data_IF_077379414691
#
_entry.id   IF_077379414691
#
_cell.length_a   1.000
_cell.length_b   1.000
_cell.length_c   1.000
_cell.angle_alpha   90.00
_cell.angle_beta   90.00
_cell.angle_gamma   90.00
#
_symmetry.space_group_name_H-M   'P 1'
#
loop_
_entity.id
_entity.type
_entity.pdbx_description
1 polymer ?
#
# COMPACT_ATOMS: atom_id res chain seq x y z
N UNK A 1 -6.31 22.77 21.29
CA UNK A 1 -6.30 21.92 20.42
C UNK A 1 -6.38 20.39 22.01
N UNK A 2 -7.64 19.69 21.96
CA UNK A 2 -7.61 19.04 22.68
C UNK A 2 -6.16 17.96 22.71
N UNK A 3 -5.54 17.73 23.71
CA UNK A 3 -4.57 17.17 24.65
C UNK A 3 -5.42 15.85 25.10
N UNK A 4 -4.29 14.55 25.04
CA UNK A 4 -4.93 13.01 25.56
C UNK A 4 -3.95 12.43 25.66
N UNK A 5 -4.37 12.05 27.24
CA UNK A 5 -2.48 11.34 27.63
C UNK A 5 -2.68 9.81 27.29
N UNK A 6 -1.74 9.27 26.92
CA UNK A 6 -1.25 7.60 25.78
C UNK A 6 -1.50 6.81 27.70
N UNK A 7 -2.40 6.13 27.08
CA UNK A 7 -2.83 4.84 28.53
C UNK A 7 -1.28 3.67 28.96
N UNK A 8 -0.53 3.88 27.93
CA UNK A 8 0.35 2.91 27.85
C UNK A 8 2.04 3.60 28.49
N UNK A 9 1.99 4.89 28.01
CA UNK A 9 3.25 5.68 28.92
C UNK A 9 3.22 7.11 29.27
N UNK A 10 1.50 7.26 29.31
CA UNK A 10 1.38 8.62 29.99
C UNK A 10 1.81 9.99 29.83
N UNK A 11 2.12 9.83 28.34
CA UNK A 11 2.93 10.98 27.53
C UNK A 11 1.72 11.68 26.78
N UNK A 12 1.26 12.93 27.35
CA UNK A 12 0.23 14.08 26.61
C UNK A 12 0.79 13.99 25.11
N UNK A 13 -0.46 14.06 24.70
CA UNK A 13 -0.10 14.10 22.69
C UNK A 13 -1.67 15.00 22.24
N UNK A 14 -1.15 15.58 21.40
CA UNK A 14 -2.55 15.92 20.87
C UNK A 14 -3.41 14.80 20.18
N UNK A 15 -5.27 14.56 20.35
CA UNK A 15 -5.47 13.64 20.06
C UNK A 15 -5.29 12.90 18.95
N UNK A 16 -5.02 13.66 17.57
CA UNK A 16 -4.64 13.04 16.02
C UNK A 16 -3.42 12.08 15.94
N UNK A 17 -2.97 12.81 17.12
CA UNK A 17 -1.68 11.47 17.06
C UNK A 17 -1.40 10.03 18.51
N UNK A 18 -2.39 10.43 19.21
CA UNK A 18 -2.96 9.60 20.66
C UNK A 18 -2.99 8.00 19.21
N UNK A 19 -3.27 7.97 18.73
CA UNK A 19 -4.13 6.69 18.49
C UNK A 19 -2.93 6.02 17.26
N UNK A 20 -1.61 6.98 16.53
CA UNK A 20 -0.55 6.42 16.16
C UNK A 20 0.23 6.33 17.48
N UNK A 21 0.27 6.63 18.35
CA UNK A 21 1.52 6.56 19.18
C UNK A 21 0.95 5.15 20.37
N UNK A 22 -0.12 4.97 20.47
CA UNK A 22 -0.64 4.08 21.19
C UNK A 22 -0.59 2.59 20.26
N UNK A 23 -0.53 2.75 18.77
CA UNK A 23 -0.40 1.69 17.93
C UNK A 23 1.37 1.50 17.99
N UNK A 24 2.29 2.24 18.16
CA UNK A 24 3.38 2.06 18.45
C UNK A 24 3.85 1.26 19.54
N UNK A 25 3.03 1.12 20.52
CA UNK A 25 3.39 0.30 22.04
C UNK A 25 2.87 -1.23 21.72
N UNK A 26 2.31 -1.31 20.53
CA UNK A 26 1.93 -2.99 20.15
C UNK A 26 2.76 -3.84 19.67
N UNK A 27 4.42 -2.64 19.07
CA UNK A 27 5.38 -3.37 18.73
C UNK A 27 6.65 -3.30 19.79
N UNK A 28 6.43 -3.96 20.34
CA UNK A 28 7.85 -4.43 21.49
C UNK A 28 7.44 -4.97 23.17
N UNK A 29 7.19 -6.17 22.77
CA UNK A 29 7.82 -6.38 24.22
C UNK A 29 9.21 -7.06 24.31
N UNK A 30 10.05 -6.28 24.64
CA UNK A 30 11.39 -6.54 25.09
C UNK A 30 12.07 -5.66 24.59
N UNK A 31 12.01 -4.13 25.53
CA UNK A 31 13.46 -3.53 25.59
C UNK A 31 13.13 -2.42 26.52
N UNK A 32 13.57 -2.97 27.61
CA UNK A 32 12.87 -1.57 28.46
C UNK A 32 13.73 -0.86 28.81
N UNK A 33 15.24 -0.66 28.12
CA UNK A 33 16.31 -0.11 29.38
C UNK A 33 17.45 0.63 28.51
N UNK A 34 17.21 0.57 26.75
CA UNK A 34 17.26 1.86 26.18
C UNK A 34 16.67 3.01 25.72
N UNK A 35 15.39 3.02 25.81
CA UNK A 35 14.58 4.41 25.45
C UNK A 35 14.61 5.45 26.08
N UNK A 36 14.95 5.13 27.52
CA UNK A 36 15.02 6.51 28.94
C UNK A 36 15.63 7.75 28.38
N UNK A 37 17.17 7.38 27.84
CA UNK A 37 18.13 8.27 27.76
C UNK A 37 18.27 8.83 26.26
N UNK A 38 17.57 8.22 25.35
CA UNK A 38 17.32 8.83 24.33
C UNK A 38 16.40 9.62 24.36
N UNK A 39 14.92 9.78 24.64
CA UNK A 39 14.09 10.49 24.89
C UNK A 39 14.49 11.65 25.59
N UNK A 40 14.88 11.79 26.29
CA UNK A 40 15.83 13.13 26.98
C UNK A 40 16.57 13.96 26.48
N UNK A 41 17.16 13.16 25.84
CA UNK A 41 18.15 13.88 24.59
C UNK A 41 17.19 14.76 23.39
N UNK A 42 16.41 14.25 22.84
CA UNK A 42 15.65 14.37 21.70
C UNK A 42 14.57 15.60 22.63
N UNK A 43 14.21 15.64 23.54
CA UNK A 43 13.82 16.92 24.29
C UNK A 43 14.93 18.51 24.28
N UNK A 44 15.16 18.31 24.53
CA UNK A 44 16.41 19.14 24.86
C UNK A 44 17.03 19.60 23.49
N UNK A 45 17.23 19.01 22.59
CA UNK A 45 17.52 19.34 20.88
C UNK A 45 16.61 20.17 20.31
N UNK A 46 15.25 19.41 20.47
CA UNK A 46 14.08 20.25 20.02
C UNK A 46 13.99 21.44 20.47
N UNK A 47 14.35 21.62 21.88
CA UNK A 47 14.15 22.78 22.20
C UNK A 47 15.12 24.13 22.09
N UNK A 48 16.02 23.44 21.54
CA UNK A 48 17.53 24.05 21.05
C UNK A 48 17.42 24.70 19.91
N UNK A 49 16.51 23.91 18.88
CA UNK A 49 16.30 24.60 17.56
C UNK A 49 15.03 25.17 17.42
N UNK A 50 14.31 25.29 18.50
CA UNK A 50 13.03 26.07 18.68
C UNK A 50 13.64 27.69 19.12
N UNK A 51 14.90 27.54 20.10
CA UNK A 51 15.17 28.68 20.41
C UNK A 51 16.22 29.04 19.39
N UNK A 52 17.26 28.34 18.48
CA UNK A 52 17.57 29.10 17.20
C UNK A 52 16.50 29.46 16.15
N UNK A 53 15.70 28.85 15.96
CA UNK A 53 14.42 29.43 14.75
C UNK A 53 13.96 30.64 15.52
N UNK A 54 13.96 31.16 16.33
CA UNK A 54 13.07 32.19 17.52
C UNK A 54 14.22 33.18 17.32
N UNK A 55 15.70 33.06 17.13
CA UNK A 55 16.57 33.70 17.16
C UNK A 55 17.11 34.52 15.81
N UNK A 56 16.36 33.87 14.89
CA UNK A 56 16.36 34.18 13.44
C UNK A 56 15.28 34.61 12.86
N UNK A 57 14.36 34.50 13.56
CA UNK A 57 13.07 35.03 13.17
C UNK A 57 13.24 36.52 13.81
N UNK A 58 14.30 36.94 14.89
CA UNK A 58 14.04 38.45 15.11
C UNK A 58 15.38 39.27 14.20
N UNK A 59 16.30 38.08 13.55
CA UNK A 59 16.99 39.19 12.97
C UNK A 59 16.73 39.74 11.58
N UNK A 60 15.28 39.47 10.99
CA UNK A 60 15.34 39.14 9.44
C UNK A 60 13.91 40.21 9.91
N UNK A 61 13.86 41.62 10.74
CA UNK A 61 13.34 42.57 10.85
C UNK A 61 13.60 43.44 10.08
N UNK A 62 14.99 43.79 9.59
CA UNK A 62 15.47 44.96 8.66
C UNK A 62 16.34 44.46 7.28
N UNK A 63 15.96 44.07 6.30
CA UNK A 63 16.75 44.53 5.18
C UNK A 63 15.60 44.33 4.01
N UNK A 64 15.38 44.62 3.09
CA UNK A 64 14.70 44.45 2.19
C UNK A 64 15.96 43.87 0.57
N UNK A 65 15.82 43.12 0.61
CA UNK A 65 16.58 42.67 -0.93
C UNK A 65 15.37 41.58 -1.54
N UNK A 66 15.45 42.40 -3.00
CA UNK A 66 14.58 41.02 -3.96
C UNK A 66 15.29 40.33 -4.54
N UNK A 67 14.35 39.32 -4.19
CA UNK A 67 14.89 38.01 -4.96
C UNK A 67 13.63 37.63 -6.14
N UNK A 68 14.65 37.59 -7.57
CA UNK A 68 13.67 37.20 -8.73
C UNK A 68 12.87 35.90 -8.46
N UNK A 69 11.98 35.87 -9.37
CA UNK A 69 11.17 34.66 -9.06
C UNK A 69 11.04 34.56 -10.52
N UNK A 70 11.88 33.90 -11.32
CA UNK A 70 12.02 32.74 -11.98
C UNK A 70 11.73 30.82 -12.03
N UNK A 71 10.63 30.88 -10.72
CA UNK A 71 10.27 29.62 -11.26
C UNK A 71 8.54 29.40 -11.89
N UNK A 72 8.55 28.87 -13.05
CA UNK A 72 7.59 28.85 -13.72
C UNK A 72 6.65 27.71 -13.24
N UNK A 73 5.71 28.32 -11.97
CA UNK A 73 4.57 27.70 -11.74
C UNK A 73 3.59 26.73 -12.14
N UNK A 74 3.60 25.88 -12.21
CA UNK A 74 3.10 25.29 -13.20
C UNK A 74 1.38 25.11 -13.13
N UNK A 75 0.84 25.68 -12.68
CA UNK A 75 -0.61 25.80 -11.91
C UNK A 75 -1.64 26.66 -13.12
N UNK A 76 -1.16 26.33 -14.00
CA UNK A 76 -1.55 26.44 -15.73
C UNK A 76 -2.60 25.00 -16.18
N UNK A 77 -2.44 23.89 -15.17
CA UNK A 77 -2.87 22.81 -15.49
C UNK A 77 -4.39 22.82 -15.20
N UNK A 78 -4.79 23.38 -14.43
CA UNK A 78 -6.28 23.16 -13.71
C UNK A 78 -6.83 25.02 -13.76
N UNK A 79 -7.18 25.33 -15.44
CA UNK A 79 -8.20 26.29 -15.39
C UNK A 79 -8.12 27.85 -15.01
N UNK A 80 -6.94 28.55 -14.72
CA UNK A 80 -6.62 29.69 -14.12
C UNK A 80 -6.76 30.64 -14.88
N UNK A 81 -7.24 31.51 -15.11
CA UNK A 81 -7.66 32.37 -15.69
C UNK A 81 -6.31 33.66 -15.91
N UNK A 82 -5.26 33.27 -16.27
CA UNK A 82 -4.03 34.45 -17.07
C UNK A 82 -4.86 35.40 -18.14
N UNK A 83 -4.15 36.67 -18.01
CA UNK A 83 -5.15 37.79 -19.11
C UNK A 83 -4.11 37.12 -20.13
N UNK A 84 -4.61 36.69 -21.47
CA UNK A 84 -4.24 37.08 -22.60
C UNK A 84 -3.81 35.49 -23.38
N UNK A 85 -4.09 34.30 -23.01
CA UNK A 85 -4.05 33.15 -23.62
C UNK A 85 -6.00 32.29 -23.88
N UNK A 86 -5.78 32.43 -25.71
CA UNK A 86 -6.98 32.14 -26.13
C UNK A 86 -7.97 30.48 -25.29
N UNK A 87 -8.94 30.19 -24.93
CA UNK A 87 -9.24 29.13 -24.14
C UNK A 87 -9.15 28.00 -24.92
N UNK A 88 -8.15 27.24 -25.17
CA UNK A 88 -7.86 25.95 -25.84
C UNK A 88 -7.67 25.26 -25.24
N UNK A 89 -8.20 24.14 -24.87
CA UNK A 89 -8.17 22.66 -24.47
C UNK A 89 -7.23 22.56 -24.63
N UNK A 90 -6.36 21.77 -23.52
CA UNK A 90 -4.60 21.54 -24.57
C UNK A 90 -5.30 19.86 -25.02
N UNK A 91 -4.42 19.64 -26.28
CA UNK A 91 -4.59 18.67 -26.77
C UNK A 91 -3.71 17.18 -25.87
N UNK A 92 -4.38 16.24 -25.96
CA UNK A 92 -3.39 15.06 -24.87
C UNK A 92 -2.12 14.90 -25.07
N UNK A 93 -1.72 14.99 -26.24
CA UNK A 93 -0.45 14.76 -26.93
C UNK A 93 0.32 16.05 -25.97
N UNK A 94 -0.56 16.85 -26.23
CA UNK A 94 0.66 18.39 -25.50
C UNK A 94 1.23 17.82 -24.26
N UNK A 95 -0.27 17.74 -22.87
CA UNK A 95 -0.11 17.49 -22.22
C UNK A 95 0.79 16.34 -21.48
N UNK A 96 1.12 15.33 -22.63
CA UNK A 96 1.70 14.09 -22.49
C UNK A 96 3.28 14.62 -22.78
N UNK A 97 3.66 15.13 -23.67
CA UNK A 97 5.04 15.96 -24.12
C UNK A 97 5.42 17.04 -23.26
N UNK A 98 4.53 17.74 -22.65
CA UNK A 98 4.86 18.28 -21.70
C UNK A 98 5.05 17.89 -20.29
N UNK A 99 4.56 16.69 -19.84
CA UNK A 99 4.75 16.25 -18.68
C UNK A 99 6.20 15.41 -19.20
N UNK A 100 6.73 14.84 -19.83
CA UNK A 100 7.68 14.41 -20.31
C UNK A 100 9.04 15.04 -19.81
N UNK A 101 9.29 16.32 -20.33
CA UNK A 101 9.81 17.52 -20.05
C UNK A 101 10.14 17.79 -18.56
N UNK A 102 8.91 17.58 -18.27
CA UNK A 102 9.02 18.35 -17.04
C UNK A 102 9.08 17.47 -15.34
N UNK A 103 8.59 16.91 -15.98
CA UNK A 103 8.69 14.83 -14.50
C UNK A 103 9.80 14.88 -14.12
N UNK A 104 10.16 14.56 -12.87
CA UNK A 104 11.68 14.73 -12.23
C UNK A 104 11.96 12.99 -11.95
N UNK A 105 13.26 13.40 -11.81
CA UNK A 105 13.73 11.43 -11.07
C UNK A 105 13.12 11.54 -9.87
N UNK A 106 12.46 10.52 -9.27
CA UNK A 106 12.36 10.18 -7.83
C UNK A 106 14.06 9.96 -7.30
N UNK A 107 14.86 10.65 -6.17
CA UNK A 107 15.53 10.58 -5.60
C UNK A 107 15.44 9.60 -4.69
N UNK A 108 16.50 8.27 -4.37
CA UNK A 108 16.02 7.09 -3.59
C UNK A 108 17.72 7.10 -3.28
N UNK A 109 17.80 6.45 -2.00
CA UNK A 109 18.86 6.16 -1.41
C UNK A 109 19.31 4.58 -2.77
N UNK A 110 20.71 4.86 -3.63
CA UNK A 110 21.24 4.04 -4.68
C UNK A 110 21.88 2.83 -3.36
N UNK A 111 21.50 1.72 -3.27
CA UNK A 111 22.35 0.56 -2.90
C UNK A 111 23.51 -0.13 -4.08
N UNK A 112 24.84 0.70 -4.02
CA UNK A 112 25.71 0.31 -4.69
C UNK A 112 25.89 -1.60 -5.28
N UNK A 113 25.57 -2.09 -3.98
CA UNK A 113 25.85 -3.73 -4.75
C UNK A 113 24.76 -4.04 -5.21
N UNK A 114 23.58 -3.41 -5.31
CA UNK A 114 22.37 -3.76 -5.45
C UNK A 114 21.55 -4.63 -4.42
N UNK A 115 20.63 -3.75 -3.95
CA UNK A 115 19.43 -4.70 -2.97
C UNK A 115 19.08 -5.69 -2.77
N UNK A 116 19.02 -6.40 -4.40
CA UNK A 116 18.36 -7.74 -4.43
C UNK A 116 19.80 -8.83 -4.39
N UNK A 117 20.81 -8.41 -5.18
CA UNK A 117 21.82 -9.13 -4.70
C UNK A 117 22.30 -9.60 -3.04
N UNK A 118 22.40 -8.13 -2.15
CA UNK A 118 22.55 -8.41 -1.03
C UNK A 118 22.09 -9.24 -0.33
N UNK A 119 20.09 -9.01 -0.88
CA UNK A 119 19.10 -9.90 -0.09
C UNK A 119 19.54 -11.54 -0.70
N UNK A 120 19.77 -11.74 -1.46
CA UNK A 120 20.22 -13.00 -2.53
C UNK A 120 20.99 -13.55 -1.67
N UNK A 121 22.42 -12.73 -1.67
CA UNK A 121 23.48 -13.54 -0.75
C UNK A 121 23.47 -13.88 0.86
N UNK A 122 22.52 -13.14 1.33
CA UNK A 122 21.34 -13.84 3.18
C UNK A 122 20.98 -14.81 2.73
N UNK A 123 20.07 -15.22 1.65
CA UNK A 123 18.94 -16.47 1.53
C UNK A 123 20.09 -17.32 0.97
N UNK A 124 21.12 -17.05 -0.02
CA UNK A 124 22.14 -18.11 -0.03
C UNK A 124 22.71 -18.92 1.15
N UNK A 125 22.78 -18.20 1.92
CA UNK A 125 23.50 -18.48 3.21
C UNK A 125 22.64 -19.39 4.42
N UNK A 126 21.55 -19.53 4.37
CA UNK A 126 20.65 -19.77 4.93
C UNK A 126 20.29 -21.60 5.11
N UNK A 127 19.83 -22.30 5.83
CA UNK A 127 20.00 -23.82 5.86
C UNK A 127 19.25 -24.35 4.86
N UNK A 128 19.95 -25.39 4.40
CA UNK A 128 19.67 -26.43 3.29
C UNK A 128 18.46 -26.76 3.01
N UNK A 129 17.49 -26.97 3.78
CA UNK A 129 16.28 -27.39 3.81
C UNK A 129 15.06 -26.14 3.17
N UNK A 130 15.91 -25.12 2.98
CA UNK A 130 15.01 -23.79 1.85
C UNK A 130 15.24 -23.50 0.59
N UNK A 131 13.94 -23.35 0.00
CA UNK A 131 14.28 -22.99 -1.56
C UNK A 131 13.21 -21.03 -1.71
N UNK A 132 13.89 -20.29 -2.14
CA UNK A 132 13.76 -19.40 -2.22
C UNK A 132 13.55 -18.38 -4.22
N UNK A 133 12.41 -18.12 -4.32
CA UNK A 133 12.62 -17.97 -5.64
C UNK A 133 12.33 -15.86 -5.18
N UNK A 134 13.21 -15.39 -5.83
CA UNK A 134 13.35 -13.82 -5.97
C UNK A 134 12.95 -13.22 -7.42
N UNK A 135 12.58 -12.42 -7.42
CA UNK A 135 12.28 -11.52 -8.52
C UNK A 135 13.57 -11.00 -9.18
N UNK A 136 13.94 -10.11 -10.35
CA UNK A 136 14.82 -9.68 -10.94
C UNK A 136 15.09 -8.23 -9.74
N UNK A 137 15.44 -7.62 -10.80
CA UNK A 137 16.62 -6.37 -10.10
C UNK A 137 14.87 -5.40 -9.50
N UNK A 138 15.52 -4.91 -8.51
CA UNK A 138 14.12 -3.99 -7.85
C UNK A 138 15.02 -2.69 -6.89
N UNK A 139 15.05 -1.35 -7.16
CA UNK A 139 15.42 -0.79 -5.92
C UNK A 139 14.03 -0.56 -4.64
N UNK A 140 14.82 -0.41 -3.66
CA UNK A 140 14.10 0.15 -2.43
C UNK A 140 13.20 1.46 -3.04
N UNK A 141 12.27 1.97 -2.68
CA UNK A 141 11.95 3.78 -2.53
C UNK A 141 11.14 3.76 -0.85
N UNK A 142 11.92 4.35 0.10
CA UNK A 142 11.04 4.55 1.42
C UNK A 142 10.55 6.06 1.17
N UNK A 143 9.25 5.96 2.51
CA UNK A 143 8.83 7.35 2.79
C UNK A 143 9.74 8.23 3.42
N UNK A 144 9.37 9.45 2.83
CA UNK A 144 9.98 10.36 3.46
C UNK A 144 9.16 11.86 4.54
N UNK A 145 10.00 11.23 6.02
CA UNK A 145 9.11 12.01 6.82
C UNK A 145 8.03 13.41 6.70
N UNK A 146 8.06 14.12 5.65
CA UNK A 146 7.63 15.55 5.77
C UNK A 146 7.02 15.40 4.43
N UNK A 147 7.30 14.62 3.47
CA UNK A 147 6.63 14.60 2.30
C UNK A 147 5.50 13.75 2.01
N UNK A 148 5.76 12.10 2.17
CA UNK A 148 4.64 10.98 2.14
C UNK A 148 4.54 10.19 3.45
N UNK A 149 5.34 10.00 4.47
CA UNK A 149 5.12 9.46 5.59
C UNK A 149 3.55 9.97 5.44
N UNK A 150 2.62 8.44 5.82
CA UNK A 150 1.46 8.81 6.26
C UNK A 150 0.72 8.09 5.27
N UNK A 151 0.77 8.29 3.92
CA UNK A 151 -0.48 9.03 2.97
C UNK A 151 0.36 8.30 1.59
N UNK A 152 1.94 7.65 1.37
CA UNK A 152 2.78 7.35 0.29
C UNK A 152 2.92 5.93 0.08
N UNK A 153 2.81 5.29 0.50
CA UNK A 153 2.91 3.74 0.51
C UNK A 153 2.31 3.33 -0.60
N UNK A 154 1.28 3.54 -1.50
CA UNK A 154 1.19 2.94 -2.67
C UNK A 154 1.84 3.72 -3.60
N UNK A 155 2.00 5.24 -3.50
CA UNK A 155 3.26 5.47 -4.47
C UNK A 155 4.88 4.80 -4.73
N UNK A 156 5.04 4.81 -3.41
CA UNK A 156 6.54 3.76 -3.28
C UNK A 156 6.57 2.59 -3.50
N UNK A 157 5.11 2.23 -3.55
CA UNK A 157 5.12 0.62 -4.23
C UNK A 157 4.78 0.84 -5.75
N UNK A 158 4.92 1.69 -6.47
CA UNK A 158 4.25 1.71 -7.46
C UNK A 158 5.48 2.33 -8.37
N UNK A 159 6.79 3.09 -7.35
CA UNK A 159 8.38 2.96 -7.41
C UNK A 159 9.17 2.42 -7.93
N UNK A 160 8.62 1.28 -6.73
CA UNK A 160 9.36 -0.21 -6.63
C UNK A 160 9.33 -0.87 -7.98
N UNK A 161 7.93 -1.34 -8.49
CA UNK A 161 7.76 -2.14 -9.11
C UNK A 161 7.78 -0.90 -10.74
N UNK A 162 7.83 -0.03 -10.95
CA UNK A 162 8.60 0.73 -11.97
C UNK A 162 10.14 0.68 -12.00
N UNK A 163 10.34 0.68 -10.90
CA UNK A 163 12.54 -0.25 -10.99
C UNK A 163 12.57 -1.36 -11.76
N UNK A 164 11.78 -2.03 -11.20
CA UNK A 164 12.13 -3.02 -11.86
C UNK A 164 11.64 -3.49 -13.56
N UNK A 165 10.65 -2.79 -14.14
CA UNK A 165 10.25 -2.67 -15.13
C UNK A 165 11.12 -2.26 -16.22
N UNK A 166 11.61 -0.89 -15.82
CA UNK A 166 12.79 -0.37 -16.58
C UNK A 166 13.93 -1.06 -16.46
N UNK A 167 14.18 -1.76 -15.38
CA UNK A 167 15.62 -2.62 -15.71
C UNK A 167 15.11 -4.09 -16.50
N UNK A 168 14.75 -4.11 -16.18
CA UNK A 168 14.43 -5.76 -17.02
C UNK A 168 13.65 -6.29 -18.26
N UNK A 169 12.56 -4.87 -18.50
CA UNK A 169 11.60 -4.91 -19.43
C UNK A 169 12.01 -3.66 -20.53
N UNK A 170 12.68 -4.10 -21.99
CA UNK A 170 12.81 -3.57 -22.68
C UNK A 170 11.83 -2.43 -23.70
N UNK A 171 10.91 -3.42 -23.70
CA UNK A 171 9.18 -2.69 -24.01
C UNK A 171 8.81 -1.70 -23.25
N UNK A 172 8.69 -2.19 -21.89
CA UNK A 172 8.37 -1.56 -20.79
C UNK A 172 9.09 0.12 -20.81
N UNK A 173 10.81 0.07 -20.68
CA UNK A 173 11.24 1.25 -20.55
C UNK A 173 11.51 1.73 -21.77
N UNK A 174 11.06 1.54 -23.04
CA UNK A 174 11.00 2.83 -24.04
C UNK A 174 9.49 3.50 -23.82
N UNK A 175 8.08 2.73 -23.51
CA UNK A 175 7.19 3.31 -23.65
C UNK A 175 6.83 4.09 -21.96
N UNK A 176 7.21 3.74 -20.66
CA UNK A 176 6.90 4.01 -19.51
C UNK A 176 6.70 5.49 -19.04
N UNK A 177 6.55 6.27 -18.40
CA UNK A 177 6.47 7.83 -18.57
C UNK A 177 6.81 8.39 -19.18
N UNK A 178 6.78 8.40 -20.97
CA UNK A 178 6.98 8.66 -22.35
C UNK A 178 8.40 8.19 -22.54
N UNK A 179 9.22 7.18 -21.95
CA UNK A 179 10.21 6.88 -22.78
C UNK A 179 11.62 7.58 -21.77
N UNK A 180 11.26 7.97 -20.66
CA UNK A 180 12.18 8.60 -19.46
C UNK A 180 13.68 7.99 -18.86
N UNK A 181 13.92 6.84 -19.44
CA UNK A 181 14.36 5.98 -18.85
C UNK A 181 14.51 5.77 -17.14
N UNK A 182 13.44 6.65 -16.73
CA UNK A 182 13.71 6.49 -15.14
C UNK A 182 12.42 7.05 -14.52
N UNK A 183 12.07 6.51 -12.88
CA UNK A 183 11.57 6.26 -12.15
C UNK A 183 10.76 7.79 -11.75
N UNK A 184 9.80 8.44 -11.96
CA UNK A 184 9.64 9.83 -11.56
C UNK A 184 9.13 9.84 -10.02
N UNK A 185 8.82 11.37 -9.95
CA UNK A 185 8.68 11.79 -7.95
C UNK A 185 7.42 11.60 -7.72
N UNK A 186 7.00 11.57 -6.71
CA UNK A 186 5.25 11.24 -6.51
C UNK A 186 4.51 12.19 -7.04
N UNK A 187 4.44 13.43 -7.04
CA UNK A 187 3.84 14.33 -8.14
C UNK A 187 3.57 14.24 -9.12
N UNK A 188 4.69 13.51 -10.32
CA UNK A 188 4.62 13.48 -11.45
C UNK A 188 3.78 12.06 -11.72
N UNK A 189 4.06 10.99 -11.06
CA UNK A 189 2.93 9.78 -10.78
C UNK A 189 1.82 10.20 -10.70
N UNK A 190 1.00 11.05 -10.03
CA UNK A 190 0.13 11.66 -9.89
C UNK A 190 -0.83 11.88 -11.13
N UNK A 191 0.42 13.09 -11.90
CA UNK A 191 0.22 13.66 -13.09
C UNK A 191 -0.47 12.13 -14.42
N UNK A 192 0.84 11.54 -14.21
CA UNK A 192 0.38 10.43 -15.17
C UNK A 192 -0.86 9.81 -14.92
N UNK A 193 -1.17 9.63 -13.29
CA UNK A 193 -2.44 8.75 -13.17
C UNK A 193 -3.81 10.02 -13.64
N UNK A 194 -3.50 11.28 -13.38
CA UNK A 194 -4.51 12.09 -13.79
C UNK A 194 -4.93 11.94 -15.54
N UNK A 195 -3.47 12.00 -16.18
CA UNK A 195 -3.78 12.07 -17.81
C UNK A 195 -4.26 10.39 -17.85
N UNK A 196 -4.01 9.27 -17.59
CA UNK A 196 -4.37 7.75 -17.47
C UNK A 196 -6.11 8.23 -17.54
N UNK A 197 -6.69 8.64 -16.53
CA UNK A 197 -8.35 8.80 -16.16
C UNK A 197 -8.67 9.86 -17.22
N UNK A 198 -8.08 10.95 -18.07
CA UNK A 198 -8.86 11.49 -18.76
C UNK A 198 -8.59 10.74 -20.09
N UNK A 199 -7.90 9.80 -20.62
CA UNK A 199 -7.82 8.89 -21.68
C UNK A 199 -8.56 8.00 -21.51
N UNK A 200 -9.20 7.77 -20.19
CA UNK A 200 -10.33 7.03 -20.21
C UNK A 200 -10.35 5.63 -19.81
N UNK A 201 -9.24 5.35 -18.45
CA UNK A 201 -8.53 4.22 -17.58
C UNK A 201 -9.48 4.25 -16.61
N UNK A 202 -10.65 3.60 -15.67
CA UNK A 202 -10.62 3.27 -14.86
C UNK A 202 -11.77 4.32 -14.39
N UNK A 203 -12.44 4.79 -15.06
CA UNK A 203 -13.32 5.95 -15.04
C UNK A 203 -14.09 6.30 -13.53
N UNK A 204 -14.33 4.42 -13.03
CA UNK A 204 -14.94 4.75 -11.40
C UNK A 204 -14.06 4.91 -10.48
N UNK A 205 -12.81 4.70 -10.50
CA UNK A 205 -11.46 5.73 -9.46
C UNK A 205 -11.25 6.73 -10.05
N UNK A 206 -11.47 7.12 -10.85
CA UNK A 206 -11.41 8.78 -11.36
C UNK A 206 -12.39 9.36 -10.84
N UNK A 207 -13.80 9.35 -10.80
CA UNK A 207 -14.39 9.55 -10.51
C UNK A 207 -14.88 9.52 -8.78
N UNK A 208 -14.12 8.76 -7.94
CA UNK A 208 -13.79 8.40 -6.99
C UNK A 208 -12.87 9.71 -6.25
N UNK A 209 -12.24 10.12 -7.16
CA UNK A 209 -11.10 11.23 -6.93
C UNK A 209 -11.47 12.78 -7.53
N UNK A 210 -12.56 13.30 -7.87
CA UNK A 210 -13.22 14.14 -8.40
C UNK A 210 -12.23 14.83 -9.59
N UNK A 211 -12.08 13.33 -10.37
CA UNK A 211 -11.14 13.23 -11.65
C UNK A 211 -9.61 14.21 -11.19
N UNK A 212 -9.03 14.64 -9.97
CA UNK A 212 -7.99 15.05 -9.80
C UNK A 212 -7.36 14.57 -8.42
N UNK A 213 -6.03 14.57 -8.76
CA UNK A 213 -5.04 14.34 -7.34
C UNK A 213 -3.82 14.63 -7.40
N UNK A 214 -3.24 15.31 -8.27
CA UNK A 214 -2.24 16.62 -7.86
C UNK A 214 -1.78 16.99 -6.92
N UNK A 215 -1.07 16.82 -6.21
CA UNK A 215 -0.77 18.09 -5.41
C UNK A 215 -1.30 17.39 -4.12
N UNK A 216 -2.15 16.38 -3.86
CA UNK A 216 -2.90 15.92 -2.75
C UNK A 216 -2.26 14.76 -2.45
N UNK A 217 -2.41 14.71 -0.72
CA UNK A 217 -2.02 13.49 0.01
C UNK A 217 -2.83 12.45 0.31
N UNK A 218 -3.38 11.84 -0.85
CA UNK A 218 -4.66 10.94 -1.20
C UNK A 218 -3.61 9.33 -1.19
N UNK A 219 -4.43 8.07 -0.01
CA UNK A 219 -4.04 6.94 -0.27
C UNK A 219 -4.79 6.42 -1.85
N UNK A 220 -3.69 5.97 -2.31
CA UNK A 220 -4.18 5.13 -3.38
C UNK A 220 -3.73 3.35 -3.26
N UNK A 221 -4.65 2.42 -3.94
CA UNK A 221 -4.11 0.87 -4.14
C UNK A 221 -4.22 0.51 -5.48
N UNK A 222 -4.18 -1.17 -5.43
CA UNK A 222 -3.79 -1.73 -6.85
C UNK A 222 -4.52 -1.50 -8.09
N UNK A 223 -6.08 -0.57 -8.14
CA UNK A 223 -6.53 0.04 -9.02
C UNK A 223 -5.76 1.37 -9.69
N UNK A 224 -5.59 2.10 -8.89
CA UNK A 224 -4.80 3.65 -9.17
C UNK A 224 -3.88 2.89 -9.94
N UNK A 225 -2.94 1.82 -9.77
CA UNK A 225 -1.90 1.14 -9.74
C UNK A 225 -1.83 0.38 -10.67
N UNK A 226 -3.15 -0.04 -11.28
CA UNK A 226 -3.23 -0.47 -12.25
C UNK A 226 -3.92 0.15 -13.65
N UNK A 227 -4.38 1.10 -13.49
CA UNK A 227 -4.84 1.97 -14.12
C UNK A 227 -4.05 3.46 -14.74
N UNK A 228 -2.64 3.27 -14.22
CA UNK A 228 -1.28 3.99 -13.94
C UNK A 228 -1.03 3.10 -15.58
N UNK A 229 -0.03 1.63 -14.60
CA UNK A 229 0.34 0.85 -15.66
C UNK A 229 -0.22 0.46 -17.24
N UNK A 230 -1.48 0.23 -17.14
CA UNK A 230 -2.51 0.14 -18.91
C UNK A 230 -2.37 1.22 -19.38
N UNK A 231 -2.41 2.19 -18.47
CA UNK A 231 -2.41 3.82 -19.80
C UNK A 231 -1.39 3.47 -20.53
N UNK A 232 0.02 3.35 -20.12
CA UNK A 232 1.23 3.00 -20.88
C UNK A 232 0.84 1.44 -21.79
N UNK A 233 -0.22 0.96 -21.61
CA UNK A 233 -0.11 -0.55 -22.42
C UNK A 233 0.50 -1.80 -22.04
N UNK A 234 0.64 -1.74 -20.64
CA UNK A 234 1.09 -2.83 -19.41
C UNK A 234 -0.04 -3.46 -18.88
N UNK A 235 -0.08 -4.64 -19.25
CA UNK A 235 -1.04 -5.67 -18.70
C UNK A 235 -0.84 -5.98 -17.62
N UNK A 236 -1.72 -4.99 -16.90
CA UNK A 236 -1.40 -5.34 -15.23
C UNK A 236 -2.81 -5.64 -14.65
N UNK A 237 -2.59 -6.93 -13.89
CA UNK A 237 -3.63 -7.30 -13.32
C UNK A 237 -3.79 -7.39 -11.52
N UNK A 238 -5.11 -7.26 -11.01
CA UNK A 238 -5.64 -7.12 -10.08
C UNK A 238 -5.90 -8.82 -9.44
N UNK A 239 -5.08 -9.26 -8.16
CA UNK A 239 -6.10 -10.26 -7.74
C UNK A 239 -7.01 -10.19 -5.98
N UNK A 240 -7.80 -10.54 -5.87
CA UNK A 240 -8.54 -9.74 -4.55
C UNK A 240 -8.60 -11.14 -3.91
N UNK A 241 -8.20 -11.07 -2.52
CA UNK A 241 -8.01 -12.21 -1.77
C UNK A 241 -9.04 -11.91 -0.39
N UNK A 242 -10.24 -12.37 -0.05
CA UNK A 242 -10.96 -12.24 0.93
C UNK A 242 -12.38 -13.26 1.17
N UNK A 243 -12.72 -13.30 2.58
CA UNK A 243 -14.17 -14.76 2.60
C UNK A 243 -14.50 -14.18 1.46
N UNK A 244 -15.69 -15.51 1.08
CA UNK A 244 -16.98 -15.51 0.67
C UNK A 244 -17.50 -14.20 0.29
N UNK A 245 -18.22 -14.13 1.64
CA UNK A 245 -18.93 -12.54 2.19
C UNK A 245 -18.59 -11.54 1.65
N UNK A 246 -17.38 -11.39 1.47
CA UNK A 246 -16.83 -9.89 0.37
C UNK A 246 -16.56 -10.34 -0.96
N UNK A 247 -17.41 -11.33 -1.59
CA UNK A 247 -17.16 -11.38 -2.94
C UNK A 247 -18.04 -10.64 -3.88
N UNK A 248 -18.97 -9.84 -2.95
CA UNK A 248 -20.42 -9.18 -4.06
C UNK A 248 -19.33 -7.40 -3.70
N UNK A 249 -18.54 -7.35 -3.50
CA UNK A 249 -18.12 -6.24 -3.28
C UNK A 249 -16.49 -6.15 -4.68
N UNK A 250 -15.91 -7.58 -5.24
CA UNK A 250 -15.13 -7.26 -6.28
C UNK A 250 -15.22 -7.32 -7.51
N UNK A 251 -14.78 -6.50 -8.55
CA UNK A 251 -14.76 -6.54 -9.54
C UNK A 251 -15.06 -7.95 -10.66
N UNK A 252 -14.38 -8.85 -10.35
CA UNK A 252 -14.94 -10.11 -10.86
C UNK A 252 -16.05 -10.85 -11.00
N UNK A 253 -16.75 -10.11 -9.60
CA UNK A 253 -18.40 -11.19 -8.98
C UNK A 253 -19.31 -10.88 -9.78
N UNK A 254 -19.98 -11.58 -10.86
CA UNK A 254 -21.17 -11.26 -11.37
C UNK A 254 -22.05 -10.73 -9.82
N UNK A 255 -22.84 -9.77 -10.61
CA UNK A 255 -24.06 -8.58 -9.27
C UNK A 255 -22.81 -8.07 -8.64
N UNK A 256 -21.23 -7.63 -8.49
CA UNK A 256 -20.63 -6.46 -7.87
C UNK A 256 -21.89 -5.25 -7.71
N UNK A 257 -22.17 -5.14 -6.56
CA UNK A 257 -22.50 -3.37 -6.19
C UNK A 257 -21.42 -2.21 -6.49
N UNK A 258 -20.24 -2.70 -7.25
CA UNK A 258 -19.54 -1.32 -7.30
C UNK A 258 -19.54 -1.20 -8.81
N UNK A 259 -20.19 -0.56 -9.75
CA UNK A 259 -20.85 0.17 -10.93
C UNK A 259 -22.05 0.38 -11.20
N UNK A 260 -23.16 -0.31 -10.69
CA UNK A 260 -24.22 -0.28 -10.57
C UNK A 260 -25.12 1.34 -10.42
N UNK A 261 -25.34 1.93 -12.01
CA UNK A 261 -26.21 2.86 -11.70
C UNK A 261 -27.27 3.12 -10.80
N UNK A 262 -27.61 3.73 -10.34
CA UNK A 262 -28.82 4.38 -9.22
C UNK A 262 -29.99 4.28 -10.20
N UNK A 263 -30.59 3.08 -9.82
CA UNK A 263 -31.94 2.77 -10.18
C UNK A 263 -32.82 2.90 -9.16
N UNK A 264 -33.57 4.62 -9.00
CA UNK A 264 -34.39 5.50 -8.48
C UNK A 264 -35.99 4.01 -8.00
N UNK A 265 -36.06 3.76 -6.98
CA UNK A 265 -37.31 3.09 -6.49
C UNK A 265 -38.57 3.98 -5.51
N UNK A 266 -38.89 4.45 -6.06
CA UNK A 266 -39.68 5.87 -4.84
C UNK A 266 -40.74 4.28 -3.97
N UNK A 267 -40.19 4.52 -2.65
CA UNK A 267 -41.52 4.98 -1.51
C UNK A 267 -41.11 4.71 0.02
N UNK A 268 -40.80 5.35 0.67
CA UNK A 268 -41.04 5.59 2.26
C UNK A 268 -40.24 5.40 3.01
N UNK A 269 -39.21 7.06 3.15
CA UNK A 269 -39.55 6.97 4.93
C UNK A 269 -38.12 6.37 5.55
N UNK A 270 -36.69 6.67 5.59
CA UNK A 270 -35.75 6.72 6.52
C UNK A 270 -34.74 7.41 5.22
N UNK A 271 -34.21 8.97 6.04
CA UNK A 271 -33.07 9.70 5.71
C UNK A 271 -32.33 8.50 6.20
N UNK A 272 -31.33 7.73 5.49
CA UNK A 272 -30.07 7.64 5.44
C UNK A 272 -28.98 8.48 4.78
N UNK A 273 -28.27 9.02 5.17
CA UNK A 273 -27.05 9.75 4.77
C UNK A 273 -26.12 8.86 4.02
N UNK A 274 -26.34 9.47 2.28
CA UNK A 274 -25.60 8.71 1.40
C UNK A 274 -23.99 8.53 1.82
N UNK A 275 -23.69 7.23 2.21
CA UNK A 275 -21.85 6.87 2.41
C UNK A 275 -21.19 7.75 1.34
N UNK A 276 -20.61 8.48 1.46
CA UNK A 276 -19.67 8.91 0.31
C UNK A 276 -18.20 7.77 0.63
N UNK A 277 -18.20 7.40 -0.75
CA UNK A 277 -17.23 6.36 -0.81
C UNK A 277 -16.21 6.63 -1.71
N UNK A 278 -15.25 6.98 -1.76
CA UNK A 278 -13.76 8.02 -2.30
C UNK A 278 -12.87 6.76 -2.52
N UNK A 279 -12.73 5.42 -2.95
CA UNK A 279 -11.76 4.90 -3.41
C UNK A 279 -11.85 3.48 -3.43
N UNK A 280 -10.89 2.15 -3.94
CA UNK A 280 -11.10 0.82 -2.98
C UNK A 280 -10.45 1.24 -2.09
N UNK A 281 -9.41 1.80 -1.82
CA UNK A 281 -8.75 2.30 -0.68
C UNK A 281 -9.97 2.53 0.39
N UNK A 282 -11.08 3.39 0.64
CA UNK A 282 -11.86 3.91 1.10
C UNK A 282 -13.07 2.80 1.71
N UNK A 283 -13.10 1.59 0.87
CA UNK A 283 -13.92 0.43 1.46
C UNK A 283 -13.23 0.10 2.90
N UNK A 284 -11.97 0.02 2.73
CA UNK A 284 -11.23 0.25 4.24
C UNK A 284 -11.35 1.02 5.39
N UNK A 285 -12.18 2.12 5.35
CA UNK A 285 -12.02 2.96 5.97
C UNK A 285 -13.62 3.56 6.75
N UNK A 286 -14.11 2.48 6.65
CA UNK A 286 -15.49 2.10 6.97
C UNK A 286 -15.93 1.76 8.23
N UNK A 287 -14.84 1.65 9.08
CA UNK A 287 -15.51 0.71 9.99
C UNK A 287 -15.06 1.45 11.64
N UNK A 288 -15.44 2.68 11.70
CA UNK A 288 -15.22 3.80 12.83
C UNK A 288 -16.79 4.45 12.37
N UNK A 289 -17.58 3.32 13.21
CA UNK A 289 -19.09 4.40 13.88
C UNK A 289 -20.07 3.24 14.37
N UNK A 290 -19.75 2.68 15.23
CA UNK A 290 -20.93 1.84 15.80
C UNK A 290 -20.97 1.43 17.24
N UNK A 291 -20.10 2.38 17.81
CA UNK A 291 -20.64 2.28 19.19
C UNK A 291 -20.23 3.41 19.66
N UNK A 292 -21.28 4.49 19.80
CA UNK A 292 -21.17 5.96 21.06
C UNK A 292 -22.99 5.74 20.80
N UNK A 293 -23.37 5.40 21.56
CA UNK A 293 -24.95 5.97 22.08
C UNK A 293 -25.32 4.92 23.74
N UNK A 294 -24.50 5.08 24.14
CA UNK A 294 -25.36 4.56 25.75
C UNK A 294 -24.81 5.27 27.16
N UNK A 295 -25.23 6.55 27.05
CA UNK A 295 -25.02 7.69 28.24
C UNK A 295 -24.95 6.96 29.21
N UNK A 296 -24.03 7.10 30.53
CA UNK A 296 -23.89 6.88 31.74
C UNK A 296 -25.61 6.97 32.41
N UNK A 297 -25.93 6.53 33.07
CA UNK A 297 -26.14 6.20 34.94
C UNK A 297 -25.95 5.29 35.52
N UNK A 298 -25.37 5.06 36.67
CA UNK A 298 -25.41 4.31 37.47
C UNK A 298 -26.16 3.61 38.29
N UNK A 299 -26.88 2.23 38.76
CA UNK A 299 -27.21 1.50 39.78
C UNK A 299 -26.73 0.04 40.02
N UNK A 300 -26.01 -0.27 40.60
CA UNK A 300 -26.33 -1.80 41.28
C UNK A 300 -27.77 -2.51 41.69
N UNK A 301 -27.90 -3.43 40.93
CA UNK A 301 -28.70 -4.75 42.26
C UNK A 301 -28.43 -5.88 41.85
N UNK A 302 -27.74 -7.11 42.05
CA UNK A 302 -28.19 -8.23 42.58
C UNK A 302 -29.36 -8.77 42.63
N UNK A 303 -29.90 -9.35 42.20
CA UNK A 303 -30.90 -10.77 42.77
C UNK A 303 -31.50 -11.82 41.70
N UNK A 304 -31.10 -13.11 41.56
CA UNK A 304 -31.68 -14.29 42.33
C UNK A 304 -33.71 -14.60 42.17
N UNK A 305 -33.47 -15.18 40.71
CA UNK A 305 -34.69 -16.29 41.09
C UNK A 305 -34.97 -17.04 39.68
N UNK A 306 -34.58 -18.14 39.41
CA UNK A 306 -35.04 -19.47 39.26
C UNK A 306 -36.85 -19.04 39.03
N UNK A 307 -37.15 -19.86 37.52
CA UNK A 307 -38.14 -20.65 37.23
C UNK A 307 -37.66 -22.08 36.26
N UNK A 308 -37.82 -23.28 36.96
CA UNK A 308 -37.16 -24.62 36.04
C UNK A 308 -37.98 -24.98 35.25
N UNK A 309 -37.57 -26.12 34.37
CA UNK A 309 -38.30 -26.91 33.48
C UNK A 309 -39.45 -27.39 33.07
N UNK A 310 -39.42 -27.43 31.10
CA UNK A 310 -39.92 -28.42 31.22
C UNK A 310 -40.47 -29.06 29.66
N UNK A 311 -39.15 -29.84 29.10
CA UNK A 311 -39.78 -31.18 27.75
C UNK A 311 -39.04 -30.46 25.98
N UNK A 312 -38.23 -30.53 25.50
CA UNK A 312 -37.80 -32.23 24.68
C UNK A 312 -36.68 -31.74 24.07
N UNK A 313 -35.78 -32.95 24.35
CA UNK A 313 -34.65 -33.48 23.60
C UNK A 313 -35.12 -34.05 22.22
N UNK A 314 -34.71 -33.30 21.02
CA UNK A 314 -34.56 -33.98 19.79
C UNK A 314 -33.18 -33.78 19.19
N UNK A 315 -32.53 -34.40 18.89
CA UNK A 315 -30.81 -34.43 18.31
C UNK A 315 -30.54 -34.02 17.49
N UNK A 316 -29.47 -33.49 16.96
CA UNK A 316 -28.88 -32.75 15.73
C UNK A 316 -27.92 -31.89 15.94
N UNK A 317 -26.89 -33.11 16.04
CA UNK A 317 -25.02 -32.55 16.55
C UNK A 317 -24.75 -30.85 15.61
N UNK A 318 -24.60 -29.85 16.56
CA UNK A 318 -24.17 -28.86 15.67
C UNK A 318 -22.28 -29.17 15.93
N UNK A 319 -21.99 -29.39 15.07
CA UNK A 319 -20.13 -29.05 15.16
C UNK A 319 -20.02 -28.07 15.18
N UNK A 320 -19.13 -27.53 16.70
CA UNK A 320 -18.63 -26.04 16.56
C UNK A 320 -17.48 -25.82 15.83
N UNK A 321 -17.64 -25.25 14.78
CA UNK A 321 -16.86 -25.31 13.76
C UNK A 321 -15.46 -23.96 14.16
N UNK A 322 -14.57 -24.49 14.47
CA UNK A 322 -13.43 -23.66 15.14
C UNK A 322 -13.13 -22.62 13.78
N UNK A 323 -13.81 -21.55 13.97
CA UNK A 323 -13.08 -20.14 13.15
C UNK A 323 -11.70 -19.88 12.91
N UNK A 324 -10.70 -20.78 13.77
CA UNK A 324 -9.40 -20.39 13.12
C UNK A 324 -8.53 -21.16 12.09
N UNK A 325 -9.15 -22.23 11.77
CA UNK A 325 -9.21 -23.22 11.04
C UNK A 325 -9.33 -22.64 9.46
N UNK A 326 -10.39 -22.32 9.60
CA UNK A 326 -10.92 -21.44 7.89
C UNK A 326 -9.94 -19.98 7.76
N UNK A 327 -9.73 -19.27 8.74
CA UNK A 327 -8.44 -18.32 8.64
C UNK A 327 -6.85 -18.79 7.94
N UNK A 328 -6.50 -20.28 8.32
CA UNK A 328 -5.32 -20.29 7.99
C UNK A 328 -5.42 -21.31 6.94
N UNK A 329 -6.33 -21.71 6.05
CA UNK A 329 -6.56 -21.92 4.67
C UNK A 329 -6.82 -21.05 4.02
N UNK A 330 -7.36 -19.75 3.98
CA UNK A 330 -7.02 -18.62 3.39
C UNK A 330 -5.78 -18.10 2.98
N UNK A 331 -5.59 -17.57 4.22
CA UNK A 331 -3.88 -17.36 3.91
C UNK A 331 -3.28 -18.08 2.98
N UNK A 332 -3.55 -19.39 2.80
CA UNK A 332 -2.70 -20.75 2.64
C UNK A 332 -2.43 -20.75 0.96
N UNK A 333 -3.91 -19.91 0.53
CA UNK A 333 -4.14 -19.61 -1.29
C UNK A 333 -3.09 -18.19 -1.59
N UNK A 334 -3.36 -17.33 -0.82
CA UNK A 334 -2.64 -16.48 -1.44
C UNK A 334 -0.88 -16.95 -1.11
N UNK A 335 -0.30 -17.87 -0.51
CA UNK A 335 1.14 -18.14 0.24
C UNK A 335 1.10 -19.17 -1.69
N UNK A 336 0.22 -19.78 -1.76
CA UNK A 336 0.12 -20.85 -3.40
C UNK A 336 0.13 -20.41 -4.65
N UNK A 337 -0.65 -18.88 -4.45
CA UNK A 337 -0.87 -18.29 -5.23
C UNK A 337 0.73 -17.09 -5.67
N UNK A 338 1.45 -16.94 -4.53
CA UNK A 338 2.67 -15.95 -4.91
C UNK A 338 3.96 -17.35 -5.33
N UNK A 339 3.36 -18.18 -4.54
CA UNK A 339 4.67 -19.17 -5.23
C UNK A 339 4.40 -19.62 -6.79
N UNK A 340 2.96 -20.15 -6.80
CA UNK A 340 2.70 -20.39 -8.36
C UNK A 340 3.08 -19.43 -9.47
N UNK A 341 2.99 -17.73 -9.31
CA UNK A 341 3.71 -17.11 -9.96
C UNK A 341 4.55 -16.73 -10.01
N UNK A 342 5.61 -16.62 -9.25
CA UNK A 342 7.26 -16.63 -9.16
C UNK A 342 7.72 -18.02 -9.74
N UNK A 343 7.10 -18.83 -9.86
CA UNK A 343 7.48 -20.27 -9.96
C UNK A 343 7.55 -20.76 -10.97
N UNK A 344 6.18 -20.13 -11.81
CA UNK A 344 5.83 -20.21 -13.60
C UNK A 344 5.05 -21.88 -13.42
N UNK A 345 4.44 -22.01 -11.85
CA UNK A 345 3.91 -23.90 -12.10
C UNK A 345 4.57 -24.66 -12.19
N UNK A 346 6.47 -24.41 -12.47
CA UNK A 346 7.17 -25.77 -11.82
C UNK A 346 6.71 -26.21 -10.17
N UNK A 347 7.02 -27.33 -10.68
CA UNK A 347 6.61 -28.41 -9.17
C UNK A 347 7.98 -28.13 -8.32
N UNK A 348 8.24 -27.96 -7.18
CA UNK A 348 9.01 -27.84 -5.79
C UNK A 348 10.01 -28.78 -6.41
N UNK A 349 11.28 -28.95 -7.00
CA UNK A 349 12.32 -29.66 -7.71
C UNK A 349 13.53 -29.34 -6.29
N UNK A 350 13.48 -29.63 -5.16
CA UNK A 350 15.25 -29.96 -4.74
C UNK A 350 16.39 -29.90 -4.90
N UNK A 351 16.50 -29.09 -5.77
CA UNK A 351 17.98 -29.09 -6.56
C UNK A 351 18.95 -28.44 -6.21
N UNK A 352 20.43 -28.66 -6.79
CA UNK A 352 21.76 -27.86 -5.92
C UNK A 352 21.35 -26.36 -6.14
N UNK A 353 20.92 -25.70 -6.96
CA UNK A 353 20.22 -24.12 -6.36
C UNK A 353 19.24 -23.55 -5.88
N UNK A 354 19.72 -23.16 -4.50
CA UNK A 354 18.81 -23.14 -3.42
C UNK A 354 18.02 -21.70 -3.55
N UNK A 355 18.30 -20.34 -4.17
CA UNK A 355 17.81 -19.52 -4.65
C UNK A 355 17.76 -19.10 -6.00
N UNK A 356 16.67 -18.92 -6.72
CA UNK A 356 16.31 -18.50 -8.31
C UNK A 356 15.98 -17.06 -8.15
N UNK A 357 16.76 -16.82 -9.17
CA UNK A 357 15.98 -15.48 -9.70
C UNK A 357 14.96 -15.92 -10.97
N UNK A 358 13.60 -14.99 -10.41
CA UNK A 358 12.87 -14.87 -11.87
C UNK A 358 12.93 -13.66 -12.48
N UNK A 359 12.35 -13.92 -13.59
CA UNK A 359 12.07 -12.77 -14.34
C UNK A 359 10.83 -12.18 -14.42
N UNK A 360 9.62 -12.46 -13.48
CA UNK A 360 8.62 -11.95 -12.45
C UNK A 360 8.84 -10.45 -11.93
N UNK A 361 7.96 -10.08 -12.37
CA UNK A 361 7.74 -8.66 -11.73
C UNK A 361 7.86 -8.85 -9.99
N UNK A 362 7.99 -7.55 -9.13
CA UNK A 362 7.46 -7.82 -8.01
C UNK A 362 6.27 -7.71 -7.89
N UNK A 363 5.35 -8.13 -6.55
CA UNK A 363 4.05 -7.82 -6.90
C UNK A 363 3.30 -6.48 -5.96
N UNK A 364 2.78 -5.92 -5.95
CA UNK A 364 2.09 -4.80 -4.88
C UNK A 364 1.27 -5.74 -4.56
N UNK A 365 1.66 -5.42 -2.99
CA UNK A 365 0.34 -5.96 -2.15
C UNK A 365 -0.01 -5.39 -0.98
N UNK A 366 -1.30 -5.16 -1.36
CA UNK A 366 -2.30 -3.82 -0.75
C UNK A 366 -3.07 -5.00 0.23
N UNK A 367 -3.10 -4.41 2.18
CA UNK A 367 -4.10 -4.77 2.57
C UNK A 367 -4.62 -3.92 3.46
N UNK A 368 -5.61 -3.59 3.98
CA UNK A 368 -6.01 -2.31 5.19
C UNK A 368 -5.04 -1.96 5.43
N UNK A 369 -5.15 -0.26 5.40
CA UNK A 369 -4.64 0.38 6.05
C UNK A 369 -3.12 1.06 5.45
N UNK A 370 -2.38 -0.39 4.74
CA UNK A 370 -1.14 0.16 3.88
C UNK A 370 -0.94 -0.82 3.28
N UNK A 371 0.57 -0.60 2.12
CA UNK A 371 0.77 -1.58 0.27
C UNK A 371 2.06 -1.47 0.87
N UNK A 372 2.54 -2.68 0.51
CA UNK A 372 4.35 -3.11 0.62
C UNK A 372 4.44 -4.04 -1.34
N UNK A 373 5.45 -4.44 -1.17
CA UNK A 373 6.24 -5.20 -2.75
C UNK A 373 6.53 -6.29 -2.31
N UNK A 374 5.96 -7.58 -2.88
CA UNK A 374 6.66 -8.88 -2.40
C UNK A 374 7.69 -8.87 -3.66
N UNK A 375 8.57 -9.38 -2.99
CA UNK A 375 10.15 -9.24 -3.97
C UNK A 375 10.32 -10.76 -3.79
N UNK A 376 9.66 -11.76 -3.66
CA UNK A 376 10.00 -12.75 -3.67
C UNK A 376 9.72 -14.01 -2.65
N UNK A 377 9.65 -15.13 -2.88
CA UNK A 377 9.16 -16.30 -1.72
C UNK A 377 9.70 -17.45 -1.20
N UNK A 378 10.18 -17.76 -0.08
CA UNK A 378 10.89 -18.66 0.75
C UNK A 378 9.54 -20.17 1.29
N UNK A 379 10.63 -21.31 0.76
CA UNK A 379 9.49 -22.08 1.13
C UNK A 379 10.49 -23.18 1.90
N UNK A 380 10.43 -23.50 3.23
CA UNK A 380 11.03 -23.77 4.18
C UNK A 380 10.47 -25.63 4.41
N UNK A 381 11.15 -26.93 4.51
CA UNK A 381 10.66 -27.74 4.74
C UNK A 381 11.19 -27.99 6.68
N UNK A 382 9.81 -27.69 7.14
CA UNK A 382 9.97 -28.39 8.59
C UNK A 382 10.20 -29.92 8.45
N UNK A 383 10.60 -30.46 10.19
CA UNK A 383 11.12 -31.77 9.99
C UNK A 383 10.06 -32.87 10.49
N UNK A 384 8.61 -31.94 10.67
CA UNK A 384 7.04 -33.00 10.32
C UNK A 384 6.83 -33.31 9.13
N UNK A 385 7.45 -32.75 8.08
CA UNK A 385 6.92 -32.85 6.68
C UNK A 385 5.98 -31.24 6.09
N UNK A 386 5.62 -31.03 6.73
CA UNK A 386 5.30 -29.62 7.02
C UNK A 386 6.02 -28.74 6.02
N UNK A 387 5.37 -27.96 5.15
CA UNK A 387 6.16 -26.43 4.27
C UNK A 387 5.83 -25.34 4.88
N UNK A 388 6.63 -24.92 5.67
CA UNK A 388 6.63 -23.23 5.99
C UNK A 388 7.33 -22.09 4.42
N UNK A 389 6.21 -21.07 4.12
CA UNK A 389 5.78 -20.30 3.51
C UNK A 389 6.42 -18.78 3.91
N UNK A 390 7.41 -18.10 3.74
CA UNK A 390 7.73 -17.15 4.06
C UNK A 390 7.50 -15.84 2.75
N UNK A 391 7.24 -14.46 2.57
CA UNK A 391 7.25 -13.68 1.37
C UNK A 391 8.72 -12.80 1.92
N UNK A 392 9.07 -12.82 0.56
CA UNK A 392 9.68 -11.60 0.96
C UNK A 392 9.55 -10.22 0.44
N UNK A 393 9.51 -9.10 1.43
CA UNK A 393 8.74 -7.75 1.45
C UNK A 393 9.72 -6.79 1.80
N UNK A 394 8.97 -5.82 0.63
CA UNK A 394 9.68 -5.01 1.41
C UNK A 394 9.05 -3.64 1.18
N UNK A 395 8.96 -2.76 2.43
CA UNK A 395 8.03 -2.21 3.30
C UNK A 395 8.42 -0.81 2.75
N UNK A 396 8.10 0.61 2.58
CA UNK A 396 8.43 1.96 2.04
C UNK A 396 8.41 2.68 2.89
N UNK A 397 7.90 2.14 4.59
CA UNK A 397 8.14 2.60 5.83
C UNK A 397 9.71 2.29 6.62
N UNK A 398 10.77 1.49 5.87
CA UNK A 398 11.86 1.30 5.89
C UNK A 398 12.51 2.16 5.80
N UNK A 399 13.31 2.57 6.47
CA UNK A 399 14.34 3.33 5.60
C UNK A 399 16.03 2.63 5.12
N UNK A 400 15.88 2.96 4.01
CA UNK A 400 16.93 2.11 3.05
C UNK A 400 18.16 1.83 3.38
N UNK A 401 18.94 2.69 3.81
CA UNK A 401 20.12 2.17 4.49
C UNK A 401 19.99 1.44 5.89
N UNK A 402 19.24 1.34 6.22
CA UNK A 402 19.40 0.37 7.95
C UNK A 402 19.15 -1.11 7.42
N UNK A 403 17.97 -0.71 6.08
CA UNK A 403 18.22 -2.45 5.65
C UNK A 403 19.00 -2.70 4.49
N UNK A 404 19.88 -2.05 4.06
CA UNK A 404 21.19 -2.03 3.41
C UNK A 404 22.45 -2.59 4.40
N UNK A 405 22.14 -1.73 5.45
CA UNK A 405 23.02 -2.18 7.00
C UNK A 405 22.74 -3.88 7.02
N UNK A 406 21.46 -3.62 7.38
CA UNK A 406 21.27 -4.99 7.88
C UNK A 406 21.39 -6.41 7.14
N UNK A 407 21.28 -6.37 5.82
CA UNK A 407 21.53 -7.02 4.63
C UNK A 407 23.50 -7.29 4.46
N UNK A 408 24.28 -6.14 4.61
CA UNK A 408 25.26 -6.05 4.46
C UNK A 408 26.77 -7.09 5.80
N UNK A 409 25.86 -6.44 6.72
CA UNK A 409 26.10 -7.51 8.37
C UNK A 409 25.73 -9.23 8.49
N UNK A 410 24.70 -9.11 6.95
CA UNK A 410 23.57 -10.43 7.46
C UNK A 410 23.30 -10.42 9.28
N UNK A 411 22.43 -9.46 9.67
CA UNK A 411 22.29 -9.85 10.83
C UNK A 411 20.66 -8.91 11.25
N UNK A 412 19.56 -9.22 11.56
CA UNK A 412 18.41 -8.66 11.93
C UNK A 412 17.48 -8.58 10.50
N UNK A 413 18.29 -8.96 9.40
CA UNK A 413 17.23 -8.76 7.86
C UNK A 413 16.20 -9.22 7.78
N UNK A 414 15.93 -10.65 8.59
CA UNK A 414 15.22 -11.29 8.11
C UNK A 414 13.77 -10.78 9.27
N UNK A 415 13.88 -10.13 10.12
CA UNK A 415 12.51 -9.19 10.78
C UNK A 415 11.90 -8.28 9.72
N UNK A 416 13.23 -7.61 8.82
CA UNK A 416 12.76 -6.06 8.03
C UNK A 416 12.18 -6.84 6.98
N UNK A 417 12.59 -8.34 6.07
CA UNK A 417 11.97 -8.46 4.99
C UNK A 417 10.98 -10.05 5.11
N UNK A 418 10.92 -10.90 6.07
CA UNK A 418 10.35 -12.23 6.05
C UNK A 418 8.85 -11.69 6.34
N UNK A 419 7.53 -12.06 6.11
CA UNK A 419 6.90 -12.40 6.13
C UNK A 419 5.99 -13.59 6.27
N UNK A 420 5.94 -14.66 7.35
CA UNK A 420 5.08 -15.29 7.01
C UNK A 420 4.06 -16.11 7.22
N UNK A 421 2.90 -16.85 7.34
CA UNK A 421 1.28 -16.80 7.16
C UNK A 421 0.67 -16.65 8.16
N UNK A 422 1.30 -16.39 9.55
CA UNK A 422 0.89 -15.72 10.86
C UNK A 422 1.12 -14.66 11.21
N UNK A 423 1.79 -13.81 9.70
CA UNK A 423 2.02 -12.55 9.99
C UNK A 423 0.92 -11.67 9.24
N UNK A 424 0.22 -12.31 7.95
CA UNK A 424 -1.08 -12.12 7.61
C UNK A 424 -2.48 -12.12 8.26
N UNK A 425 -2.98 -11.29 9.08
CA UNK A 425 -3.86 -11.14 9.90
C UNK A 425 -5.22 -10.06 9.59
N UNK A 426 -5.08 -9.33 8.21
CA UNK A 426 -6.17 -8.97 7.78
C UNK A 426 -7.02 -9.51 6.80
N UNK A 427 -8.19 -9.22 7.32
CA UNK A 427 -9.50 -9.95 6.11
C UNK A 427 -9.03 -10.14 5.24
N UNK A 428 -8.61 -9.20 4.41
CA UNK A 428 -8.64 -8.73 2.53
C UNK A 428 -7.41 -8.57 2.73
N UNK A 429 -6.61 -8.77 1.21
CA UNK A 429 -5.51 -9.01 0.38
C UNK A 429 -6.02 -8.67 -1.33
N UNK A 430 -5.13 -7.78 -1.44
CA UNK A 430 -4.88 -7.62 -2.64
C UNK A 430 -3.96 -7.45 -3.58
N UNK A 431 -3.25 -8.69 -4.36
CA UNK A 431 -2.49 -8.13 -5.11
C UNK A 431 -2.20 -7.61 -6.60
N UNK A 432 -0.97 -7.12 -7.11
CA UNK A 432 -1.04 -6.41 -8.58
C UNK A 432 0.38 -6.56 -9.31
N UNK A 433 -0.23 -7.15 -10.41
CA UNK A 433 1.39 -7.45 -11.05
C UNK A 433 1.10 -7.27 -12.78
N UNK A 434 2.25 -6.96 -13.59
CA UNK A 434 2.21 -6.78 -14.87
C UNK A 434 2.77 -7.76 -15.57
N UNK A 435 2.37 -8.36 -16.35
CA UNK A 435 2.19 -9.54 -17.54
C UNK A 435 3.32 -9.07 -18.81
N UNK A 436 3.64 -9.54 -18.98
CA UNK A 436 4.66 -9.55 -20.10
C UNK A 436 4.35 -8.88 -21.24
N UNK A 437 5.17 -8.31 -21.88
CA UNK A 437 4.45 -7.83 -23.56
C UNK A 437 3.70 -6.15 -22.88
N UNK A 438 3.03 -5.77 -24.11
CA UNK A 438 2.57 -4.77 -24.49
C UNK A 438 0.93 -4.87 -25.11
N UNK A 439 0.16 -4.16 -24.74
CA UNK A 439 -1.12 -4.68 -25.01
C UNK A 439 -1.22 -3.70 -26.70
N UNK A 440 -1.89 -5.45 -27.73
CA UNK A 440 -2.09 -3.96 -29.16
C UNK A 440 -3.76 -3.20 -28.73
N UNK A 441 -3.99 -2.52 -29.76
CA UNK A 441 -4.19 -1.67 -29.68
C UNK A 441 -5.95 -1.97 -29.31
N UNK A 442 -6.47 -3.12 -29.56
CA UNK A 442 -7.99 -3.65 -28.80
C UNK A 442 -7.83 -4.16 -27.85
N UNK A 443 -6.97 -4.56 -27.15
CA UNK A 443 -6.46 -5.06 -25.76
C UNK A 443 -6.44 -3.41 -25.21
N UNK A 444 -5.62 -2.34 -25.44
CA UNK A 444 -5.96 -0.94 -24.86
C UNK A 444 -7.05 -0.77 -24.67
N UNK A 445 -7.95 -1.13 -25.36
CA UNK A 445 -9.33 -0.56 -24.94
C UNK A 445 -10.11 -1.38 -23.72
N UNK A 446 -9.83 -2.46 -23.85
CA UNK A 446 -10.45 -3.50 -23.24
C UNK A 446 -9.55 -2.75 -21.21
N UNK A 447 -8.11 -3.16 -21.44
CA UNK A 447 -7.36 -2.45 -20.35
C UNK A 447 -7.67 -1.01 -19.58
N UNK A 448 -8.57 -0.28 -20.55
CA UNK A 448 -9.36 1.24 -19.61
C UNK A 448 -10.33 0.49 -18.70
N UNK A 449 -10.95 -0.35 -18.81
CA UNK A 449 -11.89 -1.09 -17.57
C UNK A 449 -10.76 -2.19 -16.85
N UNK A 450 -11.29 -1.28 -15.30
CA UNK A 450 -10.54 -2.29 -14.18
C UNK A 450 -11.20 -3.33 -14.05
N UNK A 451 -10.45 -4.93 -13.88
CA UNK A 451 -11.13 -6.05 -13.33
C UNK A 451 -9.62 -6.78 -12.37
N UNK A 452 -10.55 -7.50 -11.93
CA UNK A 452 -9.71 -8.71 -10.60
C UNK A 452 -10.34 -9.67 -11.37
N UNK A 453 -9.28 -10.60 -10.25
CA UNK A 453 -9.65 -12.05 -10.17
C UNK A 453 -9.85 -12.55 -8.66
N UNK A 454 -11.01 -12.73 -8.46
CA UNK A 454 -11.17 -13.28 -6.92
C UNK A 454 -10.85 -14.51 -6.31
N UNK A 455 -10.37 -14.79 -5.34
CA UNK A 455 -9.71 -15.86 -4.86
C UNK A 455 -10.53 -16.02 -3.16
N UNK A 456 -11.47 -16.84 -3.00
CA UNK A 456 -11.30 -17.01 -1.40
C UNK A 456 -10.64 -17.61 -0.80
N UNK A 457 -10.46 -16.50 0.32
CA UNK A 457 -10.18 -17.53 1.55
C UNK A 457 -11.05 -18.46 2.51
#
# INVERSE_FOLDING_TARGET
MESSTCPFCHLSLPSLQLQWHANTHFHDDNDHINNRHRNNQLATDFQLAQQLALSLASEQADSGLHFDKTGGDCNIWCGGVGPGRNNGEWKMDEKTSCLVELQRRSKFHKVEAGLMALLRSCLELEAENSRTILSGYVDHFQSIEFEDVGWGCGWRNIQMLSSHLLAQRSEAREILFGGSGFVPDIPSLQRWLEIAWERGFDASGSDQFDHAIYGMKKWIGTTECAALFRSFGLRTRIVDFGPKESGPFYLSVPGSIVGGQQLVGIDAGRKRKALEVYGPMDRYLSHEDSQASCSRNDKSCSSLTQLDNTIKKESGGDRVVNSNTDKNEGHQVLMDFVWNYFSNKSSIQFGNRRVIVSEKSPLYFQHDGHSRTIVGIQVKHQRAGNLQYNLLVLDPGHRTAALEKSLREKVGWQKLVKRGTHTLKKAQYQLCYVDPGIASEEEMEKLKTIDSVFLEF
#
